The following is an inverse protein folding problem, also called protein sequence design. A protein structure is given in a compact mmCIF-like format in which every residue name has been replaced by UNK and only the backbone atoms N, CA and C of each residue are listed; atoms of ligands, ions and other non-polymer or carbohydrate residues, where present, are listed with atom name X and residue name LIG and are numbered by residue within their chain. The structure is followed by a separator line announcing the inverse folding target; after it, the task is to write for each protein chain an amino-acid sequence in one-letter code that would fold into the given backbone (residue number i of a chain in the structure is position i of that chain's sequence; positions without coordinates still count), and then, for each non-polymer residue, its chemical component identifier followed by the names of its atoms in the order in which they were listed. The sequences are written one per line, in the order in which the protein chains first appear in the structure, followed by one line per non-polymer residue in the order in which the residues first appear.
data_IF_405127229527
#
_entry.id   IF_405127229527
#
_cell.length_a   1.000
_cell.length_b   1.000
_cell.length_c   1.000
_cell.angle_alpha   90.00
_cell.angle_beta   90.00
_cell.angle_gamma   90.00
#
_symmetry.space_group_name_H-M   'P 1'
#
loop_
_entity.id
_entity.type
_entity.pdbx_description
1 polymer ?
#
# COMPACT_ATOMS: atom_id res chain seq x y z
N UNK A 1 10.35 -22.39 3.98
CA UNK A 1 9.89 -21.32 5.06
C UNK A 1 8.81 -19.80 4.63
N UNK A 2 7.69 -20.53 4.33
CA UNK A 2 6.99 -19.41 3.89
C UNK A 2 6.29 -18.07 4.88
N UNK A 3 6.79 -17.68 5.41
CA UNK A 3 6.29 -16.47 6.45
C UNK A 3 5.14 -16.31 5.82
N UNK A 4 4.25 -16.76 6.69
CA UNK A 4 2.54 -16.42 6.44
C UNK A 4 2.55 -14.88 7.33
N UNK A 5 2.96 -13.80 6.34
CA UNK A 5 2.72 -12.53 7.74
C UNK A 5 1.11 -12.59 8.26
N UNK A 6 0.90 -12.62 9.70
CA UNK A 6 -0.19 -12.25 9.99
C UNK A 6 -0.87 -11.10 9.87
N UNK A 7 -1.56 -10.84 9.05
CA UNK A 7 -2.05 -9.48 8.54
C UNK A 7 -3.41 -9.33 9.58
N UNK A 8 -3.44 -10.15 10.91
CA UNK A 8 -4.93 -10.07 11.60
C UNK A 8 -5.15 -8.60 12.27
N UNK A 9 -3.90 -8.04 12.79
CA UNK A 9 -3.98 -7.21 13.82
C UNK A 9 -4.05 -6.17 12.75
N UNK A 10 -4.04 -5.92 12.06
CA UNK A 10 -4.70 -4.49 10.57
C UNK A 10 -6.06 -4.42 10.56
N UNK A 11 -6.13 -3.38 9.85
CA UNK A 11 -7.97 -3.48 9.57
C UNK A 11 -8.18 -4.26 8.25
N UNK A 12 -9.24 -4.96 7.84
CA UNK A 12 -9.75 -5.54 6.79
C UNK A 12 -9.22 -5.00 5.85
N UNK A 13 -9.36 -3.73 5.46
CA UNK A 13 -8.81 -3.38 4.23
C UNK A 13 -7.18 -3.24 3.90
N UNK A 14 -6.41 -2.55 5.69
CA UNK A 14 -4.97 -2.49 5.13
C UNK A 14 -4.45 -4.48 5.26
N UNK A 15 -5.13 -4.69 5.74
CA UNK A 15 -4.48 -6.56 5.57
C UNK A 15 -4.96 -7.00 3.95
N UNK A 16 -5.61 -6.68 3.54
CA UNK A 16 -5.96 -6.89 1.86
C UNK A 16 -4.81 -6.14 1.19
N UNK A 17 -4.30 -4.58 1.58
CA UNK A 17 -3.39 -4.05 0.96
C UNK A 17 -1.99 -4.36 0.99
N UNK A 18 -1.90 -5.15 2.01
CA UNK A 18 -0.36 -5.72 2.53
C UNK A 18 -0.04 -7.04 1.76
N UNK A 19 -1.18 -7.61 1.68
CA UNK A 19 -1.46 -9.00 1.12
C UNK A 19 -0.53 -8.57 -0.35
N UNK A 20 -1.38 -7.71 -0.69
CA UNK A 20 -1.51 -7.31 -2.62
C UNK A 20 -0.13 -6.91 -2.67
N UNK A 21 0.56 -6.05 -1.80
CA UNK A 21 1.78 -5.31 -1.77
C UNK A 21 3.20 -6.57 -1.44
N UNK A 22 2.75 -7.38 -0.42
CA UNK A 22 3.91 -8.69 -0.64
C UNK A 22 3.88 -8.76 -1.77
N UNK A 23 3.30 -9.52 -2.68
CA UNK A 23 3.29 -9.89 -4.08
C UNK A 23 3.93 -9.13 -4.95
N UNK A 24 4.14 -7.96 -4.66
CA UNK A 24 4.69 -6.69 -5.27
C UNK A 24 5.38 -5.53 -4.77
N UNK A 25 6.65 -6.19 -4.22
CA UNK A 25 7.00 -5.22 -3.26
C UNK A 25 7.42 -4.52 -3.63
N UNK A 26 7.83 -4.42 -4.65
CA UNK A 26 9.50 -3.22 -5.94
C UNK A 26 8.20 -2.14 -6.54
N UNK A 27 6.78 -2.40 -6.65
CA UNK A 27 5.59 -1.90 -7.79
C UNK A 27 5.17 -0.86 -6.63
N UNK A 28 5.01 0.10 -7.32
CA UNK A 28 3.73 1.01 -6.76
C UNK A 28 2.10 0.49 -6.90
N UNK A 29 2.09 0.43 -5.69
CA UNK A 29 0.76 -0.05 -5.52
C UNK A 29 -0.65 1.46 -5.26
N UNK A 30 -1.72 1.26 -6.52
CA UNK A 30 -2.53 2.16 -6.88
C UNK A 30 -3.67 1.48 -5.86
N UNK A 31 -3.97 1.89 -5.11
CA UNK A 31 -5.31 0.81 -4.43
C UNK A 31 -6.62 2.02 -4.19
N UNK A 32 -7.73 1.77 -4.88
CA UNK A 32 -8.46 2.11 -5.40
C UNK A 32 -9.41 2.63 -3.90
N UNK A 33 -9.78 3.71 -3.61
CA UNK A 33 -10.38 3.80 -2.25
C UNK A 33 -11.91 4.88 -2.66
N UNK A 34 -12.88 4.05 -3.28
CA UNK A 34 -13.87 5.29 -4.03
C UNK A 34 -13.49 6.08 -5.52
N UNK A 35 -13.43 7.04 -5.26
CA UNK A 35 -13.05 8.09 -6.63
C UNK A 35 -11.82 8.45 -6.56
N UNK A 36 -10.66 7.62 -5.92
CA UNK A 36 -9.32 8.52 -5.58
C UNK A 36 -8.08 6.90 -5.59
N UNK A 37 -7.14 7.64 -5.86
CA UNK A 37 -6.13 6.13 -5.96
C UNK A 37 -5.28 6.87 -4.81
N UNK A 38 -5.46 5.80 -3.58
CA UNK A 38 -4.35 5.95 -2.11
C UNK A 38 -3.46 5.17 -2.31
N UNK A 39 -1.84 5.61 -2.22
CA UNK A 39 -1.05 5.17 -1.84
C UNK A 39 -0.28 5.06 -0.64
N UNK A 40 0.10 4.01 -0.05
CA UNK A 40 0.09 4.25 1.48
C UNK A 40 1.86 3.74 1.76
N UNK A 41 1.90 4.01 3.24
CA UNK A 41 3.45 3.99 3.64
C UNK A 41 4.86 4.60 2.47
N UNK A 42 5.77 3.79 2.42
CA UNK A 42 6.90 4.19 1.99
C UNK A 42 6.84 4.68 -0.07
N UNK A 43 5.02 4.49 -0.82
CA UNK A 43 4.99 4.40 -1.45
C UNK A 43 4.46 5.67 -1.40
N UNK A 44 3.66 6.32 -0.71
CA UNK A 44 3.22 7.53 -0.92
C UNK A 44 4.85 8.62 -0.26
N UNK A 45 5.53 8.38 -0.16
CA UNK A 45 6.78 9.36 0.13
C UNK A 45 7.12 9.14 -1.04
N UNK A 46 7.05 8.22 -1.94
CA UNK A 46 8.03 8.24 -3.52
C UNK A 46 6.97 8.46 -4.72
N UNK A 47 5.45 8.80 -4.40
CA UNK A 47 4.66 9.21 -4.89
C UNK A 47 5.03 10.67 -4.82
N UNK A 48 4.97 11.27 -3.76
CA UNK A 48 4.74 12.49 -3.57
C UNK A 48 6.20 12.74 -4.26
N UNK A 49 7.16 12.60 -3.93
CA UNK A 49 8.62 13.08 -4.81
C UNK A 49 8.09 12.93 -6.11
N UNK A 50 8.04 11.83 -6.97
CA UNK A 50 7.72 11.56 -7.99
C UNK A 50 6.71 12.43 -8.92
N UNK A 51 5.40 12.58 -8.16
CA UNK A 51 4.07 12.90 -8.80
C UNK A 51 3.92 14.43 -8.53
N UNK A 52 4.92 15.17 -7.24
CA UNK A 52 4.46 16.65 -6.46
C UNK A 52 3.00 16.00 -6.18
N UNK A 53 2.51 15.02 -5.35
CA UNK A 53 1.62 15.50 -4.92
C UNK A 53 1.28 15.41 -2.92
N UNK A 54 0.60 16.21 -2.64
CA UNK A 54 0.45 16.66 -0.99
C UNK A 54 0.64 14.76 -0.52
N UNK A 55 1.53 14.82 0.70
CA UNK A 55 1.25 13.63 1.45
C UNK A 55 0.98 14.16 2.92
N UNK A 56 -0.33 12.82 3.00
CA UNK A 56 -1.32 13.07 4.67
C UNK A 56 -0.65 11.98 5.15
#
# INVERSE_FOLDING_TARGET
MTQTADFSAHTPMMSQYLGLKADFPDTLLLYRMGDFYEVFYDDARKCNALLDITLT
#
